data_IF_707535434054
#
_entry.id   IF_707535434054
#
_cell.length_a   1.000
_cell.length_b   1.000
_cell.length_c   1.000
_cell.angle_alpha   90.00
_cell.angle_beta   90.00
_cell.angle_gamma   90.00
#
_symmetry.space_group_name_H-M   'P 1'
#
loop_
_entity.id
_entity.type
_entity.pdbx_description
1 polymer ?
#
# COMPACT_ATOMS: atom_id res chain seq x y z
N UNK A 1 1.96 13.71 8.36
CA UNK A 1 2.34 13.01 6.94
C UNK A 1 3.43 12.98 6.82
N UNK A 2 4.00 12.02 6.22
CA UNK A 2 5.40 11.81 6.09
C UNK A 2 5.91 12.88 5.18
N UNK A 3 6.85 13.19 5.31
CA UNK A 3 7.98 13.64 4.00
C UNK A 3 8.32 12.96 2.84
N UNK A 4 8.55 13.09 1.80
CA UNK A 4 8.68 13.02 0.20
C UNK A 4 10.13 11.63 0.58
N UNK A 5 11.11 12.14 1.18
CA UNK A 5 12.36 11.09 1.75
C UNK A 5 12.24 9.99 2.49
N UNK A 6 10.91 10.05 3.60
CA UNK A 6 10.47 9.13 4.65
C UNK A 6 9.91 8.21 3.49
N UNK A 7 9.12 8.67 2.48
CA UNK A 7 8.20 7.57 1.92
C UNK A 7 9.09 6.90 0.64
N UNK A 8 9.93 7.74 0.02
CA UNK A 8 10.80 6.95 -0.92
C UNK A 8 11.51 5.48 -0.24
N UNK A 9 12.02 6.04 0.92
CA UNK A 9 12.76 4.85 1.70
C UNK A 9 12.31 3.64 1.76
N UNK A 10 10.75 4.08 2.20
CA UNK A 10 9.40 3.05 2.75
C UNK A 10 9.11 2.35 1.32
N UNK A 11 9.22 2.87 0.12
CA UNK A 11 8.22 2.75 -0.98
C UNK A 11 9.87 1.74 -2.15
N UNK A 12 11.36 1.93 -1.64
CA UNK A 12 12.70 1.01 -1.59
C UNK A 12 12.40 -0.03 -1.23
N UNK A 13 12.44 -0.16 0.03
CA UNK A 13 12.19 -0.95 1.02
C UNK A 13 11.06 -2.28 0.65
N UNK A 14 9.73 -1.64 0.01
CA UNK A 14 8.62 -2.72 -0.18
C UNK A 14 8.96 -3.33 -1.78
N UNK A 15 9.34 -2.45 -2.18
CA UNK A 15 10.02 -3.57 -3.77
C UNK A 15 9.50 -4.57 -3.80
N UNK A 16 10.97 -5.07 -3.64
CA UNK A 16 11.70 -6.46 -3.32
C UNK A 16 10.66 -7.28 -3.02
N UNK A 17 9.70 -6.89 -2.27
CA UNK A 17 8.65 -7.85 -1.65
C UNK A 17 7.47 -7.66 -2.32
N UNK A 18 6.93 -7.07 -3.19
CA UNK A 18 5.65 -6.54 -3.53
C UNK A 18 5.80 -7.05 -5.13
N UNK A 19 6.85 -6.20 -5.69
CA UNK A 19 7.19 -6.31 -7.52
C UNK A 19 7.11 -7.92 -7.99
N UNK A 20 5.63 -7.65 -9.00
CA UNK A 20 5.42 -9.00 -9.78
C UNK A 20 4.59 -9.80 -8.85
N UNK A 21 4.27 -9.80 -7.85
CA UNK A 21 3.62 -10.35 -7.17
C UNK A 21 2.17 -9.83 -7.41
N UNK A 22 0.95 -10.72 -7.56
CA UNK A 22 -0.80 -10.86 -7.01
C UNK A 22 -0.70 -11.12 -5.74
N UNK A 23 -1.96 -10.52 -5.17
CA UNK A 23 -2.53 -10.27 -4.34
C UNK A 23 -3.79 -11.30 -5.05
N UNK A 24 -4.06 -11.89 -4.25
CA UNK A 24 -4.83 -12.87 -3.82
C UNK A 24 -6.47 -12.53 -2.73
N UNK A 25 -5.74 -11.98 -1.81
CA UNK A 25 -7.10 -11.22 -1.35
C UNK A 25 -6.53 -10.63 -0.18
N UNK A 26 -7.30 -9.17 -0.13
CA UNK A 26 -7.13 -8.27 1.02
C UNK A 26 -7.81 -7.98 1.86
N UNK A 27 -8.18 -7.86 2.95
CA UNK A 27 -9.33 -7.82 4.35
C UNK A 27 -8.66 -6.23 4.87
N UNK A 28 -9.61 -5.17 4.83
CA UNK A 28 -9.85 -3.91 5.01
C UNK A 28 -10.96 -4.24 6.72
N UNK A 29 -9.86 -3.37 7.44
CA UNK A 29 -10.50 -3.78 8.89
C UNK A 29 -10.42 -2.22 9.21
N UNK A 30 -10.33 -1.13 8.98
CA UNK A 30 -10.66 0.77 8.97
C UNK A 30 -11.21 0.74 8.21
N UNK A 31 -12.14 1.45 8.57
CA UNK A 31 -13.71 1.98 7.66
C UNK A 31 -13.68 3.12 6.92
N UNK A 32 -12.59 4.16 7.38
CA UNK A 32 -12.34 5.30 6.83
C UNK A 32 -10.67 5.25 6.41
N UNK A 33 -10.53 4.39 5.13
CA UNK A 33 -9.33 5.22 4.55
C UNK A 33 -9.04 5.88 3.42
N UNK A 34 -8.02 6.95 3.61
CA UNK A 34 -7.94 8.41 2.30
C UNK A 34 -8.84 7.59 0.70
N UNK A 35 -8.49 6.52 0.64
CA UNK A 35 -8.98 6.04 -0.65
C UNK A 35 -9.40 4.83 -0.07
N UNK A 36 -10.89 4.56 -0.82
CA UNK A 36 -11.92 3.40 -0.39
C UNK A 36 -11.30 2.46 -1.55
N UNK A 37 -11.74 1.14 -1.21
CA UNK A 37 -11.73 0.08 -2.24
C UNK A 37 -12.50 0.64 -3.55
N UNK A 38 -12.18 0.11 -4.79
CA UNK A 38 -12.97 0.04 -5.84
C UNK A 38 -14.44 -0.68 -5.40
N UNK A 39 -15.22 -0.62 -5.87
CA UNK A 39 -16.76 -1.34 -6.13
C UNK A 39 -16.38 -2.33 -7.00
N UNK A 40 -16.12 -3.51 -6.68
CA UNK A 40 -15.41 -4.39 -7.50
C UNK A 40 -16.77 -5.04 -8.99
#
# INVERSE_FOLDING_TARGET
MPELPEVETVRRGLEPAMQGQRLDAAVARRPNLRFPFPDG
#
